data_IF_449289022643
#
_entry.id   IF_449289022643
#
_cell.length_a   1.000
_cell.length_b   1.000
_cell.length_c   1.000
_cell.angle_alpha   90.00
_cell.angle_beta   90.00
_cell.angle_gamma   90.00
#
_symmetry.space_group_name_H-M   'P 1'
#
loop_
_entity.id
_entity.type
_entity.pdbx_description
1 polymer ?
#
# COMPACT_ATOMS: atom_id res chain seq x y z
N UNK A 1 -18.71 -2.72 1.03
CA UNK A 1 -17.14 -2.51 0.04
C UNK A 1 -16.46 -2.58 0.47
N UNK A 2 -15.40 -3.94 0.28
CA UNK A 2 -14.41 -4.47 1.30
C UNK A 2 -13.09 -3.62 0.81
N UNK A 3 -12.39 -3.39 1.73
CA UNK A 3 -11.44 -1.82 1.95
C UNK A 3 -10.25 -2.23 0.73
N UNK A 4 -10.12 -3.38 0.07
CA UNK A 4 -9.65 -3.29 -1.12
C UNK A 4 -10.16 -2.56 -2.17
N UNK A 5 -11.17 -2.97 -2.26
CA UNK A 5 -12.13 -1.94 -3.48
C UNK A 5 -12.34 -0.05 -3.37
N UNK A 6 -12.42 0.17 -2.05
CA UNK A 6 -12.34 1.27 -1.95
C UNK A 6 -11.31 2.04 -1.65
N UNK A 7 -10.08 1.43 -1.43
CA UNK A 7 -8.98 2.03 -1.94
C UNK A 7 -8.03 2.45 -3.24
N UNK A 8 -8.85 0.98 -3.86
CA UNK A 8 -8.75 1.00 -5.56
C UNK A 8 -9.64 2.13 -5.85
N UNK A 9 -10.58 2.55 -5.73
CA UNK A 9 -11.25 3.31 -5.97
C UNK A 9 -11.09 4.97 -5.93
N UNK A 10 -10.90 5.30 -4.67
CA UNK A 10 -9.89 6.25 -4.49
C UNK A 10 -8.71 6.93 -4.91
N UNK A 11 -7.62 5.98 -5.03
CA UNK A 11 -6.61 6.13 -5.71
C UNK A 11 -7.30 6.65 -7.22
N UNK A 12 -7.75 5.78 -8.01
CA UNK A 12 -7.97 5.82 -9.29
C UNK A 12 -8.50 7.02 -9.41
N UNK A 13 -9.46 7.43 -8.69
CA UNK A 13 -9.80 8.72 -8.78
C UNK A 13 -8.92 9.93 -8.37
N UNK A 14 -8.22 9.90 -7.45
CA UNK A 14 -6.87 10.79 -7.36
C UNK A 14 -6.13 10.68 -8.46
N UNK A 15 -5.75 9.95 -8.78
CA UNK A 15 -4.48 10.07 -9.56
C UNK A 15 -5.09 10.54 -11.26
N UNK A 16 -6.76 10.10 -11.15
CA UNK A 16 -7.62 10.30 -12.52
C UNK A 16 -6.81 9.19 -13.80
N UNK A 17 -7.29 8.38 -13.38
CA UNK A 17 -7.11 6.70 -13.92
C UNK A 17 -7.95 6.55 -15.00
N UNK A 18 -8.00 6.25 -16.25
CA UNK A 18 -8.96 6.49 -17.01
C UNK A 18 -8.64 5.23 -17.99
N UNK A 19 -7.40 4.29 -17.76
CA UNK A 19 -7.09 3.75 -18.80
C UNK A 19 -7.14 2.27 -17.97
N UNK A 20 -8.06 1.46 -18.60
CA UNK A 20 -8.30 -0.55 -18.11
C UNK A 20 -6.32 -0.93 -17.74
N UNK A 21 -5.99 -0.61 -18.43
CA UNK A 21 -4.49 -0.72 -18.02
C UNK A 21 -4.21 -0.53 -16.67
N UNK A 22 -3.86 0.80 -16.74
CA UNK A 22 -3.76 1.08 -15.22
C UNK A 22 -3.90 1.65 -13.95
N UNK A 23 -5.51 1.24 -14.23
CA UNK A 23 -6.75 0.44 -13.22
C UNK A 23 -6.06 -1.13 -12.84
N UNK A 24 -5.86 -1.83 -13.77
CA UNK A 24 -5.43 -3.57 -13.56
C UNK A 24 -4.33 -3.20 -12.45
N UNK A 25 -2.85 -2.78 -13.11
CA UNK A 25 -2.00 -2.15 -12.30
C UNK A 25 -1.90 -1.29 -10.93
N UNK A 26 -3.14 -0.33 -10.99
CA UNK A 26 -3.71 0.04 -9.64
C UNK A 26 -3.99 -0.97 -8.35
N UNK A 27 -5.05 -1.93 -9.08
CA UNK A 27 -5.78 -3.68 -8.13
C UNK A 27 -4.53 -4.04 -7.78
N UNK A 28 -4.18 -4.41 -8.78
CA UNK A 28 -2.47 -5.12 -8.42
C UNK A 28 -1.73 -4.69 -6.86
N UNK A 29 -1.25 -3.26 -7.32
CA UNK A 29 -0.82 -3.06 -6.31
C UNK A 29 -1.44 -2.37 -4.79
N UNK A 30 -2.55 -2.49 -4.60
CA UNK A 30 -3.25 -2.57 -3.55
C UNK A 30 -3.36 -3.60 -2.61
N UNK A 31 -3.84 -4.71 -3.83
CA UNK A 31 -3.79 -6.04 -3.32
C UNK A 31 -2.32 -6.32 -2.53
N UNK A 32 -0.90 -5.94 -3.04
CA UNK A 32 -0.08 -6.37 -2.86
C UNK A 32 0.01 -5.45 -1.59
N UNK A 33 0.01 -4.25 -1.26
CA UNK A 33 -0.03 -3.43 -0.21
C UNK A 33 -0.95 -3.93 1.24
N UNK A 34 -1.89 -4.70 0.90
CA UNK A 34 -2.63 -5.29 1.82
C UNK A 34 -1.97 -6.76 2.21
N UNK A 35 -1.60 -7.35 1.92
CA UNK A 35 -0.64 -8.68 1.82
C UNK A 35 0.32 -8.18 2.65
N UNK A 36 0.96 -7.46 2.50
CA UNK A 36 2.12 -6.94 3.32
C UNK A 36 1.67 -6.30 4.26
N UNK A 37 0.91 -5.76 4.50
CA UNK A 37 0.02 -5.01 6.00
C UNK A 37 -0.46 -6.16 6.73
N UNK A 38 -0.85 -7.45 6.23
CA UNK A 38 -0.80 -8.97 6.99
C UNK A 38 -0.10 -9.26 7.16
N UNK A 39 1.14 -9.91 6.38
CA UNK A 39 2.24 -10.35 6.77
C UNK A 39 2.97 -9.61 7.92
N UNK A 40 2.86 -8.45 8.14
CA UNK A 40 3.94 -7.67 9.07
C UNK A 40 2.72 -7.56 10.54
N UNK A 41 1.29 -7.84 10.51
CA UNK A 41 0.64 -7.41 11.24
C UNK A 41 0.60 -9.40 11.98
N UNK A 42 0.94 -10.21 11.26
CA UNK A 42 1.39 -12.15 11.65
C UNK A 42 -0.13 -11.78 12.05
N UNK A 43 -0.80 -11.97 11.94
CA UNK A 43 -2.23 -12.34 12.42
C UNK A 43 -2.55 -13.54 13.17
N UNK A 44 -2.76 -14.05 14.64
CA UNK A 44 -3.08 -15.27 14.87
C UNK A 44 -4.15 -16.19 14.34
N UNK A 45 -3.79 -17.39 13.92
CA UNK A 45 -4.77 -17.91 13.40
C UNK A 45 -6.41 -18.36 13.91
N UNK A 46 -6.55 -17.92 15.37
CA UNK A 46 -8.40 -17.51 15.36
C UNK A 46 -8.81 -16.20 15.25
N UNK A 47 -7.94 -15.62 14.75
CA UNK A 47 -8.90 -14.23 13.82
C UNK A 47 -9.68 -14.57 12.67
N UNK A 48 -11.22 -14.20 13.01
CA UNK A 48 -11.37 -14.31 11.72
C UNK A 48 -11.46 -13.63 10.76
N UNK A 49 -11.84 -13.63 9.35
CA UNK A 49 -11.81 -12.57 8.14
C UNK A 49 -12.22 -11.00 8.62
N UNK A 50 -13.45 -11.00 9.06
CA UNK A 50 -14.04 -10.23 9.71
C UNK A 50 -13.18 -8.51 10.71
N UNK A 51 -12.42 -9.71 11.25
CA UNK A 51 -11.56 -9.30 12.56
C UNK A 51 -10.54 -8.75 11.88
N UNK A 52 -9.61 -9.28 10.75
CA UNK A 52 -8.67 -8.97 9.82
C UNK A 52 -9.65 -7.48 9.25
N UNK A 53 -10.17 -7.48 8.28
CA UNK A 53 -10.48 -6.79 7.43
C UNK A 53 -10.95 -5.21 8.16
N UNK A 54 -11.42 -5.57 9.82
CA UNK A 54 -11.44 -4.62 10.74
C UNK A 54 -10.21 -3.98 11.00
N UNK A 55 -9.61 -4.73 11.15
CA UNK A 55 -8.32 -4.13 11.57
C UNK A 55 -7.49 -3.33 10.36
N UNK A 56 -7.44 -4.01 9.35
CA UNK A 56 -7.07 -3.10 7.65
C UNK A 56 -7.79 -1.48 7.42
N UNK A 57 -8.90 -2.11 8.08
CA UNK A 57 -9.24 0.06 7.95
C UNK A 57 -8.75 0.79 8.60
N UNK A 58 -8.83 0.32 9.94
CA UNK A 58 -7.84 1.11 10.64
C UNK A 58 -6.50 1.66 9.95
N UNK A 59 -5.88 0.65 9.21
CA UNK A 59 -4.85 0.83 8.64
C UNK A 59 -4.96 1.11 7.00
N UNK A 60 -5.84 1.99 6.92
CA UNK A 60 -6.41 2.44 5.36
C UNK A 60 -5.23 3.62 5.05
N UNK A 61 -5.02 4.33 5.81
CA UNK A 61 -4.13 5.20 5.02
C UNK A 61 -2.30 4.36 4.84
N UNK A 62 -1.87 3.61 5.66
CA UNK A 62 -0.75 2.87 4.98
C UNK A 62 -1.18 1.94 4.06
N UNK A 63 -1.91 1.39 3.92
CA UNK A 63 -2.35 1.04 2.56
C UNK A 63 -2.34 1.72 1.65
N UNK A 64 -3.38 2.63 1.55
CA UNK A 64 -2.90 3.43 -0.01
C UNK A 64 -1.78 4.29 0.28
N UNK A 65 -1.03 5.02 1.30
CA UNK A 65 0.46 5.76 1.08
C UNK A 65 1.21 4.86 0.50
N UNK A 66 1.06 3.45 0.85
CA UNK A 66 2.09 2.09 0.07
C UNK A 66 2.07 1.94 -0.79
N UNK A 67 0.10 1.73 -1.44
CA UNK A 67 0.36 1.30 -3.35
C UNK A 67 0.25 2.37 -4.02
N UNK A 68 0.20 3.56 -3.05
CA UNK A 68 0.27 4.74 -4.25
C UNK A 68 2.38 5.33 -4.43
N UNK A 69 3.01 4.82 -3.43
CA UNK A 69 4.38 4.46 -3.55
C UNK A 69 4.77 3.85 -4.71
N UNK A 70 4.10 2.31 -4.40
CA UNK A 70 4.61 1.41 -5.29
C UNK A 70 4.16 1.27 -6.99
N UNK A 71 3.34 2.11 -7.10
CA UNK A 71 2.52 2.47 -8.31
C UNK A 71 3.71 3.45 -9.27
N UNK A 72 4.02 4.41 -8.37
CA UNK A 72 4.94 5.58 -8.71
C UNK A 72 6.16 5.04 -8.89
N UNK A 73 6.84 4.26 -8.63
CA UNK A 73 8.22 3.02 -8.33
C UNK A 73 7.98 2.54 -9.58
N UNK A 74 6.70 2.14 -10.56
CA UNK A 74 6.92 1.44 -12.08
C UNK A 74 7.74 2.10 -12.75
N UNK A 75 8.55 1.66 -13.53
CA UNK A 75 9.81 2.13 -14.28
C UNK A 75 11.17 2.68 -13.72
N UNK A 76 11.09 2.42 -12.44
CA UNK A 76 12.53 2.55 -11.80
C UNK A 76 12.87 1.75 -10.82
N UNK A 77 11.85 0.13 -10.98
CA UNK A 77 12.58 -1.22 -10.42
C UNK A 77 13.54 -1.66 -10.68
N UNK A 78 14.22 -1.80 -8.76
CA UNK A 78 15.99 -2.23 -8.80
C UNK A 78 16.45 -1.35 -9.01
N UNK A 79 16.22 0.27 -8.75
CA UNK A 79 16.93 1.11 -9.07
C UNK A 79 17.28 1.41 -7.87
N UNK A 80 18.58 0.74 -7.16
CA UNK A 80 19.24 1.29 -5.99
C UNK A 80 19.61 2.51 -5.46
N UNK A 81 20.20 2.95 -6.41
CA UNK A 81 20.30 4.46 -6.15
C UNK A 81 20.80 5.40 -7.59
N UNK A 82 20.27 6.79 -7.95
CA UNK A 82 20.27 7.52 -8.89
C UNK A 82 20.61 8.28 -8.57
N UNK A 83 21.79 9.30 -8.40
CA UNK A 83 22.73 10.74 -8.27
C UNK A 83 22.63 11.60 -9.59
N UNK A 84 21.46 11.90 -9.74
CA UNK A 84 21.38 13.48 -10.81
C UNK A 84 21.90 14.32 -9.81
N UNK A 85 22.67 15.06 -10.07
CA UNK A 85 22.84 16.53 -9.73
C UNK A 85 22.15 17.38 -10.19
N UNK A 86 21.36 18.25 -9.10
CA UNK A 86 20.67 19.24 -9.42
C UNK A 86 19.01 19.51 -8.64
N UNK A 87 18.30 18.47 -8.38
CA UNK A 87 16.92 18.85 -7.43
C UNK A 87 16.78 17.75 -6.61
N UNK A 88 16.97 17.53 -5.40
CA UNK A 88 16.59 16.28 -4.12
C UNK A 88 15.00 16.80 -4.53
N UNK A 89 14.25 15.43 -4.65
CA UNK A 89 13.00 15.03 -4.37
C UNK A 89 13.22 13.90 -3.70
N UNK A 90 13.25 14.55 -2.07
CA UNK A 90 13.38 13.08 -0.80
C UNK A 90 12.09 12.65 -1.12
N UNK A 91 12.17 11.19 -1.61
CA UNK A 91 10.85 10.61 -1.88
C UNK A 91 10.89 9.96 -0.46
N UNK A 92 9.58 9.77 0.31
CA UNK A 92 9.59 9.43 1.83
C UNK A 92 9.60 8.14 1.49
N UNK A 93 10.47 7.67 2.45
CA UNK A 93 10.90 6.29 2.30
C UNK A 93 9.89 5.16 2.25
N UNK A 94 9.91 3.98 1.27
CA UNK A 94 8.94 2.97 1.46
C UNK A 94 8.58 2.14 2.87
N UNK A 95 9.49 2.88 3.74
CA UNK A 95 9.33 1.71 5.28
C UNK A 95 8.45 3.04 5.80
N UNK A 96 8.27 4.03 5.35
CA UNK A 96 7.80 5.28 6.17
C UNK A 96 6.03 5.28 6.32
N UNK A 97 5.33 4.15 4.90
CA UNK A 97 4.21 3.85 4.75
C UNK A 97 3.74 2.92 5.36
N UNK A 98 4.45 2.40 6.23
CA UNK A 98 4.37 1.05 7.00
C UNK A 98 4.84 1.57 8.85
N UNK A 99 5.14 3.04 9.12
CA UNK A 99 5.01 2.93 10.46
C UNK A 99 3.54 3.33 11.19
N UNK A 100 4.11 2.57 12.28
CA UNK A 100 2.79 2.20 13.08
C UNK A 100 1.76 0.84 12.91
N UNK A 101 2.32 -0.16 11.92
CA UNK A 101 1.88 -1.51 11.47
C UNK A 101 3.31 -2.05 11.82
N UNK A 102 2.81 -2.79 13.43
CA UNK A 102 3.37 -3.54 13.87
C UNK A 102 2.40 -5.29 14.10
N UNK A 103 3.21 -6.08 14.71
CA UNK A 103 2.58 -7.18 14.71
C UNK A 103 2.07 -7.21 15.75
N UNK A 104 0.81 -8.29 15.43
CA UNK A 104 0.15 -8.51 16.88
C UNK A 104 0.27 -8.77 18.05
N UNK A 105 0.70 -7.82 18.99
CA UNK A 105 0.70 -8.04 20.55
C UNK A 105 -0.51 -8.51 21.14
N UNK A 106 -1.16 -9.30 21.22
CA UNK A 106 -1.86 -10.11 22.08
C UNK A 106 -2.30 -8.96 23.55
N UNK A 107 -3.47 -9.25 24.18
CA UNK A 107 -3.90 -8.72 25.38
C UNK A 107 -4.96 -10.12 25.57
#
# INVERSE_FOLDING_TARGET
>A
MGIQNEICTDLLDELNIVKDSDETIMTLKVKNAINEIINRRSYPSHFTNDDIERDLKKLYSNIHDLALYDYNQIGAEGQTSHSSNGTSRTWKDREDCLKGVFAWAGF
#
